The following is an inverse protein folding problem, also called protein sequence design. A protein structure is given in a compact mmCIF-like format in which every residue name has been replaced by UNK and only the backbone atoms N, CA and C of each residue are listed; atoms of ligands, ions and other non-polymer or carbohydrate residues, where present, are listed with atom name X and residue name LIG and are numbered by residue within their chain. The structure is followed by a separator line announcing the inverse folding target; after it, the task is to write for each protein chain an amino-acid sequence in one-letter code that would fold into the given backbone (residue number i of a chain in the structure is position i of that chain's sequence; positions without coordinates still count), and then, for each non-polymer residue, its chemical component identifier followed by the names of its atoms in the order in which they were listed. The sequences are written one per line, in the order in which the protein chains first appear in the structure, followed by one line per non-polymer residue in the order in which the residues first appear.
data_IF_447917515076
#
_entry.id   IF_447917515076
#
_cell.length_a   1.000
_cell.length_b   1.000
_cell.length_c   1.000
_cell.angle_alpha   90.00
_cell.angle_beta   90.00
_cell.angle_gamma   90.00
#
_symmetry.space_group_name_H-M   'P 1'
#
loop_
_entity.id
_entity.type
_entity.pdbx_description
1 polymer ?
#
# COMPACT_ATOMS: atom_id res chain seq x y z
N UNK A 1 20.80 27.66 1.65
CA UNK A 1 20.30 25.86 2.39
C UNK A 1 18.80 25.86 2.16
N UNK A 2 18.20 25.35 1.51
CA UNK A 2 16.46 24.78 1.43
C UNK A 2 16.28 24.37 0.59
N UNK A 3 17.43 22.71 0.12
CA UNK A 3 17.14 22.12 -0.73
C UNK A 3 16.54 20.35 -0.05
N UNK A 4 16.35 20.62 1.01
CA UNK A 4 16.08 19.13 2.03
C UNK A 4 14.31 18.46 1.93
N UNK A 5 13.74 19.68 1.39
CA UNK A 5 11.69 19.13 1.44
C UNK A 5 11.53 17.81 0.43
N UNK A 6 12.28 18.04 -1.28
CA UNK A 6 11.57 17.14 -1.90
C UNK A 6 12.24 15.62 -1.46
N UNK A 7 13.50 15.51 -1.21
CA UNK A 7 14.20 14.26 -0.82
C UNK A 7 13.29 13.82 0.30
N UNK A 8 12.67 14.47 1.03
CA UNK A 8 11.68 13.75 1.96
C UNK A 8 10.75 13.08 1.46
N UNK A 9 9.64 14.16 0.74
CA UNK A 9 8.77 13.89 -0.05
C UNK A 9 8.87 12.48 -0.99
N UNK A 10 9.97 12.35 -1.46
CA UNK A 10 10.29 11.02 -2.71
C UNK A 10 10.54 9.74 -2.15
N UNK A 11 11.08 10.27 -1.02
CA UNK A 11 11.70 9.29 0.05
C UNK A 11 10.70 8.57 1.28
N UNK A 12 9.67 9.06 1.00
CA UNK A 12 8.91 9.17 2.23
C UNK A 12 7.85 7.92 1.93
N UNK A 13 7.72 7.08 0.91
CA UNK A 13 7.30 5.77 0.47
C UNK A 13 7.70 4.64 1.67
N UNK A 14 8.75 4.87 1.68
CA UNK A 14 9.90 3.49 2.38
C UNK A 14 9.07 3.89 4.37
N UNK A 15 9.40 5.59 4.29
CA UNK A 15 9.38 5.70 5.93
C UNK A 15 8.08 6.73 6.03
N UNK A 16 7.02 6.42 6.14
CA UNK A 16 5.66 6.89 6.49
C UNK A 16 5.50 6.75 7.82
N UNK A 17 5.95 5.56 8.45
CA UNK A 17 5.59 5.45 9.77
C UNK A 17 6.86 6.34 10.78
N UNK A 18 7.91 6.59 10.37
CA UNK A 18 9.07 7.16 11.24
C UNK A 18 9.26 8.45 11.60
N UNK A 19 9.19 9.28 10.57
CA UNK A 19 9.67 10.76 10.69
C UNK A 19 8.47 11.48 11.44
N UNK A 20 7.87 11.27 12.20
CA UNK A 20 7.07 11.93 13.20
C UNK A 20 7.29 11.01 14.27
N UNK A 21 7.70 9.72 14.25
CA UNK A 21 7.43 9.10 15.31
C UNK A 21 8.59 9.69 16.73
N UNK A 22 7.72 9.95 17.58
CA UNK A 22 8.37 9.56 19.24
C UNK A 22 9.15 8.74 19.88
N UNK A 23 10.79 8.99 19.96
CA UNK A 23 11.20 8.03 20.46
C UNK A 23 10.64 8.44 22.25
N UNK A 24 10.29 6.73 23.14
CA UNK A 24 9.59 6.78 24.00
C UNK A 24 10.66 5.81 25.42
N UNK A 25 11.96 5.19 24.43
CA UNK A 25 12.26 4.50 25.32
C UNK A 25 14.26 4.23 24.41
N UNK A 26 14.95 4.82 24.71
CA UNK A 26 16.25 4.40 24.18
C UNK A 26 17.55 4.28 25.33
N UNK A 27 18.11 2.92 25.49
CA UNK A 27 18.83 2.38 26.38
C UNK A 27 19.71 1.41 25.61
N UNK A 28 20.54 1.00 26.49
CA UNK A 28 21.95 -0.14 25.98
C UNK A 28 21.60 -0.46 24.99
N UNK A 29 21.71 0.08 23.19
CA UNK A 29 21.85 -0.05 22.18
C UNK A 29 19.86 -0.70 21.78
N UNK A 30 19.06 -0.47 22.63
CA UNK A 30 17.38 -0.48 22.41
C UNK A 30 16.62 0.36 22.11
N UNK A 31 15.84 0.75 21.61
CA UNK A 31 15.39 1.65 21.05
C UNK A 31 13.46 1.07 21.16
N UNK A 32 13.04 1.87 21.66
CA UNK A 32 11.20 1.77 21.19
C UNK A 32 10.98 3.12 20.81
N UNK A 33 10.08 2.77 19.54
CA UNK A 33 9.49 4.59 18.99
C UNK A 33 7.91 3.62 18.78
N UNK A 34 7.37 5.02 19.14
CA UNK A 34 5.64 5.07 19.26
C UNK A 34 5.69 6.12 17.71
N UNK A 35 4.49 5.61 16.91
CA UNK A 35 4.06 6.27 15.48
C UNK A 35 2.86 6.32 15.43
N UNK A 36 2.13 6.72 14.05
CA UNK A 36 1.44 6.96 13.71
C UNK A 36 0.50 7.97 13.40
N UNK A 37 -0.84 8.17 13.40
CA UNK A 37 -1.74 9.30 13.11
C UNK A 37 -3.14 9.29 13.28
N UNK A 38 -3.17 10.34 13.62
CA UNK A 38 -5.13 10.89 13.50
C UNK A 38 -5.27 11.77 12.22
N UNK A 39 -6.00 10.86 11.65
CA UNK A 39 -6.62 11.04 9.93
C UNK A 39 -7.58 11.70 10.19
N UNK A 40 -8.61 12.84 9.92
CA UNK A 40 -9.26 12.99 9.72
C UNK A 40 -10.09 13.19 8.51
N UNK A 41 -10.88 12.79 7.70
CA UNK A 41 -11.20 12.68 6.60
C UNK A 41 -12.59 12.46 5.60
N UNK A 42 -13.42 13.78 5.31
CA UNK A 42 -14.31 13.85 4.67
C UNK A 42 -14.62 13.54 2.88
N UNK A 43 -15.21 12.24 2.91
CA UNK A 43 -15.30 12.18 1.26
C UNK A 43 -16.49 12.55 0.85
N UNK A 44 -17.02 13.19 -0.37
CA UNK A 44 -18.27 13.66 -1.13
C UNK A 44 -18.64 13.34 -2.52
N UNK A 45 -19.56 12.63 -2.36
CA UNK A 45 -19.86 11.68 -3.46
C UNK A 45 -21.44 12.42 -3.98
N UNK A 46 -21.68 12.57 -5.02
CA UNK A 46 -22.83 13.36 -5.43
C UNK A 46 -23.34 14.29 -4.08
N UNK A 47 -22.64 14.81 -3.44
CA UNK A 47 -22.75 15.96 -2.49
C UNK A 47 -23.31 15.05 -1.00
N UNK A 48 -23.15 13.46 -1.49
CA UNK A 48 -23.63 12.97 -0.07
C UNK A 48 -21.83 12.93 0.79
N UNK A 49 -22.03 13.01 2.21
CA UNK A 49 -21.20 13.00 3.14
C UNK A 49 -20.66 11.69 3.23
N UNK A 50 -19.70 11.26 3.55
CA UNK A 50 -18.76 10.13 4.27
C UNK A 50 -17.93 10.53 5.27
N UNK A 51 -17.95 9.98 6.13
CA UNK A 51 -16.80 10.12 6.84
C UNK A 51 -15.77 8.71 7.09
N UNK A 52 -14.42 9.13 6.44
CA UNK A 52 -13.50 8.44 6.06
C UNK A 52 -12.52 8.74 6.74
N UNK A 53 -12.59 9.09 8.47
CA UNK A 53 -10.97 9.31 9.68
C UNK A 53 -10.94 7.62 9.66
N UNK A 54 -9.66 7.98 10.07
CA UNK A 54 -8.71 6.90 10.71
C UNK A 54 -7.90 7.23 11.81
N UNK A 55 -7.71 6.55 12.60
CA UNK A 55 -6.49 6.49 13.62
C UNK A 55 -5.50 5.09 13.39
N UNK A 56 -4.52 5.58 13.10
CA UNK A 56 -3.16 4.25 13.12
C UNK A 56 -2.61 4.70 14.55
N UNK A 57 -1.60 3.59 15.28
CA UNK A 57 -0.91 3.44 16.45
C UNK A 57 0.13 2.06 15.69
N UNK A 58 1.42 2.81 15.60
CA UNK A 58 2.51 1.66 15.61
C UNK A 58 3.21 1.86 16.68
N UNK A 59 4.10 0.42 17.28
CA UNK A 59 5.44 0.46 17.88
C UNK A 59 6.73 -0.05 17.48
N UNK A 60 7.38 0.22 17.12
CA UNK A 60 8.80 0.36 16.03
C UNK A 60 9.72 -0.18 17.43
N UNK A 61 10.10 -1.39 17.56
CA UNK A 61 11.45 -2.20 18.96
C UNK A 61 12.62 -2.42 17.79
N UNK A 62 13.82 -2.02 18.09
CA UNK A 62 14.89 -2.27 17.69
C UNK A 62 16.15 -2.25 18.72
N UNK A 63 16.69 -3.85 18.51
CA UNK A 63 18.10 -3.79 19.65
C UNK A 63 19.18 -4.29 18.56
N UNK A 64 20.12 -3.69 18.73
CA UNK A 64 21.33 -3.69 18.35
C UNK A 64 21.78 -5.21 19.13
N UNK A 65 22.41 -6.26 18.01
CA UNK A 65 22.72 -7.59 18.83
C UNK A 65 24.44 -7.56 18.43
N UNK A 66 25.07 -7.35 17.63
CA UNK A 66 26.42 -6.57 17.42
C UNK A 66 26.49 -5.56 16.32
N UNK A 67 27.86 -5.00 16.23
CA UNK A 67 28.18 -3.97 14.78
C UNK A 67 27.77 -4.96 13.65
N UNK A 68 26.43 -4.48 12.93
CA UNK A 68 25.85 -4.27 11.70
C UNK A 68 24.61 -5.43 11.84
N UNK A 69 24.73 -5.94 13.27
CA UNK A 69 23.41 -6.68 13.40
C UNK A 69 22.49 -6.28 14.57
N UNK A 70 21.35 -6.34 13.60
CA UNK A 70 19.78 -6.11 14.98
C UNK A 70 18.79 -6.53 14.69
N UNK A 71 17.96 -6.88 15.86
CA UNK A 71 16.66 -7.49 15.66
C UNK A 71 15.87 -6.39 15.82
N UNK A 72 14.46 -6.43 15.07
CA UNK A 72 13.41 -5.76 14.60
C UNK A 72 12.16 -6.09 15.64
N UNK A 73 11.04 -5.41 15.69
CA UNK A 73 9.95 -5.96 16.04
C UNK A 73 8.75 -4.45 15.46
N UNK A 74 7.74 -5.00 14.73
CA UNK A 74 6.51 -4.35 15.13
C UNK A 74 5.42 -4.30 14.38
N UNK A 75 4.47 -3.16 15.29
CA UNK A 75 2.96 -4.03 15.32
C UNK A 75 2.49 -2.43 14.71
N UNK A 76 1.81 -2.27 13.89
CA UNK A 76 0.70 -1.19 13.46
C UNK A 76 -1.22 -1.84 13.64
N UNK A 77 -1.93 -0.90 14.09
CA UNK A 77 -3.17 -0.94 14.20
C UNK A 77 -3.61 -0.22 13.40
N UNK A 78 -5.29 -0.17 12.80
CA UNK A 78 -5.72 0.82 12.32
C UNK A 78 -6.96 0.68 12.97
N UNK A 79 -7.63 2.29 13.12
CA UNK A 79 -8.85 2.25 14.06
C UNK A 79 -9.96 3.06 13.19
N UNK A 80 -11.10 2.78 13.26
CA UNK A 80 -11.80 3.46 12.74
C UNK A 80 -13.28 3.63 12.94
N UNK A 81 -14.29 4.60 12.90
CA UNK A 81 -15.59 4.60 13.64
C UNK A 81 -16.90 4.57 12.57
N UNK A 82 -18.24 4.00 12.74
CA UNK A 82 -19.08 3.85 12.01
C UNK A 82 -20.42 4.26 12.42
N UNK A 83 -20.76 5.36 13.07
CA UNK A 83 -21.69 5.33 13.98
C UNK A 83 -23.53 5.23 13.38
N UNK A 84 -22.83 5.62 11.61
CA UNK A 84 -23.94 5.89 10.69
C UNK A 84 -25.46 6.19 11.37
N UNK A 85 -25.65 7.23 12.47
CA UNK A 85 -26.52 8.05 13.13
C UNK A 85 -27.23 7.59 13.81
N UNK A 86 -26.57 6.42 14.78
CA UNK A 86 -27.10 5.78 15.59
C UNK A 86 -27.00 5.64 16.57
N UNK A 87 -27.13 5.21 17.98
CA UNK A 87 -27.16 5.34 19.40
C UNK A 87 -25.90 5.99 19.72
N UNK A 88 -25.65 6.70 20.92
CA UNK A 88 -24.33 7.06 21.22
C UNK A 88 -23.17 5.88 21.51
N UNK A 89 -22.39 5.21 20.76
CA UNK A 89 -21.50 4.54 21.29
C UNK A 89 -21.74 2.80 21.11
N UNK A 90 -22.94 3.08 19.89
CA UNK A 90 -23.23 1.32 20.04
C UNK A 90 -22.74 0.38 19.61
N UNK A 91 -22.00 0.80 18.29
CA UNK A 91 -21.25 0.73 17.20
C UNK A 91 -19.83 0.12 17.75
N UNK A 92 -19.68 -1.13 17.61
CA UNK A 92 -18.33 -1.55 17.53
C UNK A 92 -17.36 -1.54 16.74
N UNK A 93 -16.27 -0.53 16.89
CA UNK A 93 -15.44 -0.20 16.38
C UNK A 93 -14.43 -1.50 15.61
N UNK A 94 -14.29 -1.01 14.53
CA UNK A 94 -13.02 -2.23 13.63
C UNK A 94 -11.63 -1.90 13.96
N UNK A 95 -10.86 -2.64 14.34
CA UNK A 95 -9.18 -2.75 14.19
C UNK A 95 -9.21 -3.80 13.11
N UNK A 96 -7.98 -3.06 12.61
CA UNK A 96 -7.39 -3.38 11.48
C UNK A 96 -5.64 -3.50 11.64
N UNK A 97 -5.06 -4.97 12.34
CA UNK A 97 -3.58 -5.20 12.27
C UNK A 97 -3.09 -4.76 10.81
N UNK A 98 -2.81 -4.36 10.25
CA UNK A 98 -2.00 -3.72 9.47
C UNK A 98 -0.87 -4.75 9.18
N UNK A 99 0.10 -4.59 10.25
CA UNK A 99 1.33 -5.21 10.58
C UNK A 99 1.69 -5.67 11.44
N UNK A 100 1.77 -6.84 11.66
CA UNK A 100 2.90 -7.89 12.99
C UNK A 100 3.68 -8.55 12.68
N UNK A 101 5.09 -8.51 12.90
CA UNK A 101 5.90 -9.18 12.19
C UNK A 101 7.72 -8.57 12.98
N UNK A 102 8.40 -9.40 13.18
CA UNK A 102 9.87 -9.87 13.63
C UNK A 102 10.91 -9.93 12.40
N UNK A 103 11.71 -9.84 12.80
CA UNK A 103 12.79 -10.07 11.36
C UNK A 103 15.09 -9.69 12.80
N UNK A 104 15.53 -9.92 11.27
CA UNK A 104 16.60 -9.97 11.99
C UNK A 104 17.56 -8.88 10.28
N UNK A 105 18.00 -7.73 10.67
CA UNK A 105 18.90 -7.09 9.44
C UNK A 105 20.38 -6.57 9.93
N UNK A 106 20.96 -6.04 9.05
CA UNK A 106 22.49 -5.36 8.83
C UNK A 106 22.89 -5.20 7.70
N UNK A 107 23.84 -5.47 7.39
CA UNK A 107 24.32 -4.88 6.13
C UNK A 107 23.93 -5.65 5.03
N UNK A 108 23.75 -7.34 5.38
CA UNK A 108 22.95 -7.77 4.43
C UNK A 108 21.44 -7.35 3.68
N UNK A 109 20.58 -6.49 4.41
CA UNK A 109 19.94 -6.19 4.15
C UNK A 109 18.68 -6.53 5.45
N UNK A 110 17.91 -6.34 5.49
CA UNK A 110 16.43 -6.89 6.76
C UNK A 110 15.90 -8.18 6.22
N UNK A 111 15.38 -9.30 6.84
CA UNK A 111 14.58 -10.36 6.70
C UNK A 111 13.27 -10.31 7.94
N UNK A 112 11.82 -10.19 7.91
CA UNK A 112 11.34 -10.59 8.70
C UNK A 112 10.53 -11.65 8.19
N UNK A 113 9.01 -12.36 9.43
CA UNK A 113 8.43 -12.73 8.90
C UNK A 113 6.66 -11.94 10.26
N UNK A 114 5.95 -12.75 9.38
CA UNK A 114 4.80 -12.26 9.76
C UNK A 114 4.28 -10.89 8.88
N UNK A 115 3.13 -10.44 9.27
CA UNK A 115 2.42 -9.73 8.07
C UNK A 115 3.06 -8.31 8.16
N UNK A 116 3.59 -8.38 6.34
CA UNK A 116 4.49 -7.55 5.83
C UNK A 116 4.21 -6.86 4.44
N UNK A 117 5.05 -5.91 4.17
CA UNK A 117 4.63 -5.75 3.05
C UNK A 117 5.37 -6.69 1.97
N UNK A 118 5.17 -6.96 0.99
CA UNK A 118 5.80 -7.55 -0.46
C UNK A 118 6.63 -6.72 -1.01
N UNK A 119 7.16 -7.24 -2.22
CA UNK A 119 7.60 -6.22 -3.15
C UNK A 119 7.48 -5.34 -3.93
N UNK A 120 6.21 -5.64 -4.48
CA UNK A 120 5.62 -4.28 -5.25
C UNK A 120 5.25 -2.98 -4.73
N UNK A 121 5.19 -3.03 -3.87
CA UNK A 121 4.64 -1.82 -2.75
C UNK A 121 5.71 -0.39 -3.51
N UNK A 122 6.87 -0.53 -3.16
CA UNK A 122 8.36 0.09 -3.91
C UNK A 122 7.94 0.46 -5.09
N UNK A 123 7.75 -0.26 -6.34
CA UNK A 123 7.25 0.00 -7.47
C UNK A 123 6.27 0.44 -7.68
N UNK A 124 4.88 0.38 -6.93
CA UNK A 124 3.57 1.54 -7.11
C UNK A 124 3.69 3.14 -6.24
N UNK A 125 4.54 2.99 -5.25
CA UNK A 125 5.07 4.25 -4.59
C UNK A 125 5.92 5.22 -6.11
N UNK A 126 6.00 5.19 -7.00
CA UNK A 126 6.15 5.92 -8.04
C UNK A 126 5.70 6.96 -8.52
N UNK A 127 3.94 6.75 -8.79
CA UNK A 127 3.14 7.09 -9.05
C UNK A 127 2.00 7.22 -7.60
N UNK A 128 1.89 6.39 -6.48
CA UNK A 128 1.08 6.49 -5.67
C UNK A 128 1.81 8.13 -4.44
N UNK A 129 1.48 8.83 -4.98
CA UNK A 129 2.18 10.21 -4.63
C UNK A 129 0.86 11.16 -3.85
N UNK A 130 -0.15 11.23 -4.09
CA UNK A 130 -1.01 11.94 -3.34
C UNK A 130 -1.77 11.84 -2.19
N UNK A 131 -2.28 12.59 -1.23
CA UNK A 131 -2.84 12.61 -0.12
C UNK A 131 -4.25 11.63 0.25
N UNK A 132 -4.55 11.50 -0.73
CA UNK A 132 -6.00 10.78 -0.87
C UNK A 132 -6.74 9.65 -1.97
N UNK A 133 -6.54 10.34 -3.05
CA UNK A 133 -6.46 9.37 -4.09
C UNK A 133 -5.54 9.58 -5.19
N UNK A 134 -5.47 8.61 -6.13
CA UNK A 134 -4.20 7.83 -7.11
C UNK A 134 -4.25 6.60 -6.82
N UNK A 135 -3.22 6.22 -7.50
CA UNK A 135 -3.04 4.34 -6.97
C UNK A 135 -4.18 3.44 -7.46
N UNK A 136 -4.70 4.28 -8.40
CA UNK A 136 -6.73 3.40 -8.86
C UNK A 136 -6.37 2.11 -9.74
N UNK A 137 -5.08 2.27 -10.40
CA UNK A 137 -4.35 1.69 -11.53
C UNK A 137 -3.15 0.47 -11.42
N UNK A 138 -2.62 0.51 -10.65
CA UNK A 138 -1.71 -0.48 -10.30
C UNK A 138 -2.10 -1.53 -9.03
N UNK A 139 -3.06 -2.27 -9.18
CA UNK A 139 -3.35 -3.66 -7.96
C UNK A 139 -2.78 -3.85 -7.83
N UNK A 140 -1.88 -4.95 -6.75
CA UNK A 140 -1.56 -5.59 -6.42
C UNK A 140 -1.80 -7.34 -6.02
N UNK A 141 -1.33 -8.20 -6.05
CA UNK A 141 -1.82 -9.87 -5.54
C UNK A 141 -1.36 -9.54 -4.22
N UNK A 142 -1.76 -10.46 -3.50
CA UNK A 142 -1.60 -10.69 -1.62
C UNK A 142 -0.25 -10.63 -1.91
N UNK A 143 0.64 -11.23 -2.07
CA UNK A 143 2.17 -11.79 -1.35
C UNK A 143 3.12 -10.54 -1.92
N UNK A 144 2.46 -9.69 -3.03
CA UNK A 144 2.76 -8.66 -3.67
C UNK A 144 2.69 -7.43 -2.99
N UNK A 145 1.81 -7.09 -2.29
CA UNK A 145 1.08 -6.50 -1.59
C UNK A 145 1.24 -6.33 0.15
N UNK A 146 0.60 -7.39 1.06
CA UNK A 146 1.18 -6.91 2.12
C UNK A 146 0.18 -8.35 3.27
N UNK A 147 0.83 -9.28 3.22
CA UNK A 147 0.61 -10.96 3.22
C UNK A 147 1.28 -10.70 4.49
N UNK A 148 0.02 -11.91 5.89
CA UNK A 148 1.08 -12.86 6.30
C UNK A 148 1.56 -14.37 6.06
N UNK A 149 2.06 -14.71 7.13
CA UNK A 149 2.86 -16.29 6.72
C UNK A 149 3.62 -16.35 5.49
N UNK A 150 4.38 -15.13 6.09
CA UNK A 150 5.53 -14.58 4.83
C UNK A 150 6.64 -14.39 5.16
N UNK A 151 7.62 -14.75 4.40
CA UNK A 151 9.09 -14.13 4.39
C UNK A 151 9.13 -13.11 3.16
N UNK A 152 9.79 -11.77 4.55
CA UNK A 152 10.25 -10.76 2.93
C UNK A 152 11.43 -10.14 3.39
N UNK A 153 11.81 -9.95 2.76
CA UNK A 153 13.27 -9.13 2.19
C UNK A 153 13.70 -7.56 1.78
N UNK A 154 14.20 -7.05 2.47
CA UNK A 154 15.04 -5.95 1.73
C UNK A 154 16.44 -5.89 1.74
N UNK A 155 16.27 -4.97 0.68
CA UNK A 155 18.22 -4.69 0.60
C UNK A 155 18.66 -3.44 0.52
N UNK A 156 19.42 -2.64 0.39
CA UNK A 156 20.26 -1.56 -0.46
C UNK A 156 21.41 -1.83 -0.60
N UNK A 157 22.08 -1.88 -2.09
CA UNK A 157 23.51 -1.80 -2.21
C UNK A 157 23.48 -0.50 -2.97
N UNK A 158 24.11 0.10 -2.73
CA UNK A 158 25.02 1.31 -3.45
C UNK A 158 23.23 2.10 -4.12
N UNK A 159 23.43 1.84 -5.59
CA UNK A 159 22.13 2.66 -6.03
C UNK A 159 20.61 1.40 -6.71
N UNK A 160 21.14 -0.23 -5.75
CA UNK A 160 20.37 -0.88 -6.55
C UNK A 160 19.30 -1.45 -4.69
N UNK A 161 18.14 -1.08 -5.09
CA UNK A 161 17.62 -1.29 -4.24
C UNK A 161 16.67 -2.45 -4.52
N UNK A 162 16.26 -3.87 -3.57
CA UNK A 162 15.95 -4.95 -3.80
C UNK A 162 14.78 -5.11 -2.43
N UNK A 163 13.82 -5.44 -3.26
CA UNK A 163 13.37 -6.60 -2.12
C UNK A 163 12.43 -8.03 -3.25
N UNK A 164 12.38 -8.44 -1.77
CA UNK A 164 11.61 -10.42 -2.38
C UNK A 164 10.56 -10.68 -0.95
N UNK A 165 9.78 -11.39 -1.76
CA UNK A 165 8.94 -12.13 -0.92
C UNK A 165 9.02 -13.55 -0.73
N UNK A 166 8.37 -14.32 0.32
CA UNK A 166 7.76 -15.77 -0.13
C UNK A 166 6.61 -15.90 1.03
N UNK A 167 5.39 -16.43 0.82
CA UNK A 167 4.62 -16.63 1.05
C UNK A 167 4.77 -17.71 1.17
N UNK A 168 3.92 -18.92 2.63
CA UNK A 168 3.41 -20.06 2.83
C UNK A 168 2.22 -20.36 2.37
N UNK A 169 1.75 -21.58 1.96
CA UNK A 169 0.29 -21.70 1.86
C UNK A 169 0.11 -22.05 3.41
N UNK A 170 -1.00 -22.02 3.70
CA UNK A 170 -2.04 -21.78 4.98
C UNK A 170 -2.53 -23.01 5.57
N UNK A 171 -2.05 -23.76 6.51
CA UNK A 171 -2.09 -24.96 7.05
C UNK A 171 -3.72 -25.09 7.14
N UNK A 172 -4.60 -26.32 6.40
CA UNK A 172 -5.88 -26.65 6.55
C UNK A 172 -5.90 -28.08 7.61
N UNK A 173 -6.58 -27.75 8.71
CA UNK A 173 -6.75 -29.32 9.57
C UNK A 173 -7.81 -30.11 8.94
N UNK A 174 -7.40 -31.29 8.76
CA UNK A 174 -8.45 -32.43 8.01
C UNK A 174 -8.90 -33.53 8.60
N UNK A 175 -10.23 -33.64 8.34
CA UNK A 175 -10.96 -34.74 9.39
C UNK A 175 -10.88 -36.23 8.84
N UNK A 176 -11.20 -36.94 8.92
CA UNK A 176 -11.34 -38.51 8.40
C UNK A 176 -12.02 -38.47 6.74
N UNK A 177 -13.03 -37.77 6.49
CA UNK A 177 -13.57 -37.55 5.20
C UNK A 177 -12.27 -36.96 4.41
N UNK A 178 -11.70 -36.25 4.74
CA UNK A 178 -10.61 -35.69 3.57
C UNK A 178 -11.62 -33.68 3.85
N UNK A 179 -12.24 -33.76 4.55
CA UNK A 179 -12.37 -31.92 4.51
C UNK A 179 -12.17 -31.54 5.61
N UNK A 180 -12.43 -29.73 5.73
CA UNK A 180 -12.10 -29.04 6.95
C UNK A 180 -12.58 -29.85 8.28
N UNK A 181 -11.87 -29.38 9.18
CA UNK A 181 -12.12 -30.39 10.41
C UNK A 181 -12.61 -29.33 10.74
N UNK A 182 -14.51 -29.25 12.12
CA UNK A 182 -14.99 -28.47 12.31
C UNK A 182 -14.63 -28.18 13.79
N UNK A 183 -14.87 -27.52 14.69
CA UNK A 183 -14.70 -27.28 16.12
C UNK A 183 -14.89 -28.24 16.74
N UNK A 184 -13.90 -29.14 17.45
CA UNK A 184 -14.46 -30.34 18.11
C UNK A 184 -14.57 -31.74 17.28
N UNK A 185 -14.10 -31.54 15.98
CA UNK A 185 -13.47 -32.62 15.66
C UNK A 185 -12.35 -33.61 15.64
N UNK A 186 -12.34 -34.71 15.26
CA UNK A 186 -10.99 -35.32 15.31
C UNK A 186 -10.10 -34.74 13.89
N UNK A 187 -9.04 -34.58 14.34
CA UNK A 187 -8.23 -33.99 13.14
C UNK A 187 -7.28 -34.97 12.86
N UNK A 188 -7.21 -35.38 11.70
CA UNK A 188 -6.74 -36.54 11.47
C UNK A 188 -5.67 -36.67 10.33
N UNK A 189 -5.13 -35.51 9.83
CA UNK A 189 -4.38 -35.13 8.79
C UNK A 189 -4.31 -33.22 8.56
N UNK A 190 -3.05 -32.84 7.86
CA UNK A 190 -3.07 -31.83 8.00
C UNK A 190 -2.98 -31.65 5.82
N UNK A 191 -3.37 -30.50 5.58
CA UNK A 191 -3.33 -29.60 4.00
C UNK A 191 -2.97 -28.46 4.50
N UNK A 192 -2.85 -27.54 3.01
CA UNK A 192 -3.34 -26.42 3.11
C UNK A 192 -4.07 -25.50 2.42
N UNK A 193 -4.63 -24.45 2.02
CA UNK A 193 -5.21 -24.02 1.22
C UNK A 193 -4.60 -23.44 -0.73
N UNK A 194 -3.16 -24.43 -0.49
CA UNK A 194 -2.35 -23.98 -1.56
C UNK A 194 -2.41 -22.44 -2.09
N UNK A 195 -2.09 -21.39 -1.28
CA UNK A 195 -2.18 -20.07 -1.19
C UNK A 195 -0.70 -19.82 -1.21
N UNK A 196 0.20 -20.37 -1.45
CA UNK A 196 2.11 -20.04 -1.76
C UNK A 196 2.21 -19.03 -2.93
N UNK A 197 3.60 -18.32 -2.29
CA UNK A 197 3.55 -17.38 -3.93
C UNK A 197 4.94 -16.75 -3.32
N UNK A 198 5.24 -15.50 -4.49
CA UNK A 198 6.53 -15.18 -4.16
C UNK A 198 6.25 -13.70 -4.99
N UNK A 199 7.20 -13.31 -4.27
CA UNK A 199 7.71 -10.97 -5.14
C UNK A 199 8.62 -11.14 -4.93
N UNK A 200 9.28 -10.40 -6.73
CA UNK A 200 10.88 -9.38 -6.09
C UNK A 200 10.30 -8.50 -7.08
N UNK A 201 11.46 -7.17 -6.36
CA UNK A 201 11.62 -6.19 -7.27
C UNK A 201 12.98 -5.30 -6.85
N UNK A 202 13.10 -4.82 -7.67
CA UNK A 202 14.52 -4.06 -7.89
C UNK A 202 14.00 -2.43 -8.20
N UNK A 203 15.33 -1.87 -7.55
CA UNK A 203 14.55 -0.39 -8.19
C UNK A 203 16.00 0.02 -7.98
N UNK A 204 16.96 0.91 -9.31
CA UNK A 204 17.93 1.53 -9.40
C UNK A 204 18.39 2.89 -9.76
N UNK A 205 18.81 3.72 -9.12
CA UNK A 205 18.72 5.35 -8.99
C UNK A 205 20.07 5.26 -10.33
N UNK A 206 20.00 6.20 -11.02
CA UNK A 206 21.17 6.63 -12.17
C UNK A 206 21.69 7.80 -11.39
N UNK A 207 22.62 7.19 -10.32
CA UNK A 207 23.17 8.30 -10.26
C UNK A 207 22.64 9.78 -9.11
N UNK A 208 23.37 10.51 -9.50
CA UNK A 208 22.50 11.85 -9.28
C UNK A 208 21.54 12.46 -10.21
N UNK A 209 21.51 12.00 -11.00
CA UNK A 209 20.77 12.19 -12.45
C UNK A 209 19.10 13.14 -11.76
N UNK A 210 18.85 12.13 -10.80
CA UNK A 210 17.00 12.62 -10.54
C UNK A 210 16.44 11.17 -11.15
N UNK A 211 17.12 10.17 -12.38
CA UNK A 211 16.27 9.62 -12.48
C UNK A 211 16.30 7.81 -11.82
N UNK A 212 14.99 7.41 -11.70
CA UNK A 212 15.32 5.97 -11.29
C UNK A 212 14.15 5.15 -11.84
N UNK A 213 14.59 4.15 -12.14
CA UNK A 213 13.53 3.12 -13.04
C UNK A 213 13.63 1.53 -12.17
N UNK A 214 12.51 1.51 -12.16
CA UNK A 214 11.50 -0.03 -10.76
C UNK A 214 11.17 -0.87 -12.08
N UNK A 215 11.16 -2.19 -11.37
CA UNK A 215 10.47 -2.90 -12.38
C UNK A 215 10.60 -4.48 -11.01
N UNK A 216 9.11 -5.03 -11.17
CA UNK A 216 8.91 -6.10 -9.80
C UNK A 216 8.22 -7.43 -11.01
N UNK A 217 7.69 -8.37 -10.30
CA UNK A 217 7.46 -9.28 -10.68
C UNK A 217 6.55 -9.97 -9.49
N UNK A 218 5.31 -10.85 -9.74
CA UNK A 218 5.08 -11.25 -8.85
C UNK A 218 4.17 -12.44 -9.31
N UNK A 219 3.99 -13.93 -8.56
CA UNK A 219 2.91 -15.05 -8.94
C UNK A 219 2.55 -15.59 -7.16
N UNK A 220 1.38 -16.14 -7.00
CA UNK A 220 0.47 -16.51 -6.02
C UNK A 220 -0.94 -17.21 -6.66
N UNK A 221 -0.99 -18.74 -6.15
CA UNK A 221 -1.87 -19.13 -6.18
C UNK A 221 -2.89 -19.16 -5.28
N UNK A 222 -4.35 -18.64 -5.66
CA UNK A 222 -5.53 -18.65 -4.79
C UNK A 222 -6.64 -19.63 -5.49
N UNK A 223 -6.26 -20.54 -4.50
CA UNK A 223 -7.14 -21.89 -4.91
C UNK A 223 -6.37 -22.93 -5.69
N UNK A 224 -7.30 -22.76 -6.74
CA UNK A 224 -6.84 -23.44 -8.15
C UNK A 224 -6.27 -22.77 -9.00
N UNK A 225 -6.34 -21.65 -8.87
CA UNK A 225 -6.29 -20.46 -10.10
C UNK A 225 -4.64 -19.62 -9.78
N UNK A 226 -4.20 -19.78 -10.93
CA UNK A 226 -2.58 -18.71 -10.71
C UNK A 226 -3.11 -17.46 -10.74
N UNK A 227 -2.64 -16.62 -10.27
CA UNK A 227 -2.65 -15.15 -10.05
C UNK A 227 -1.05 -14.64 -10.57
N UNK A 228 -0.45 -13.59 -10.86
CA UNK A 228 0.49 -13.03 -11.83
C UNK A 228 0.72 -11.89 -12.73
N UNK A 229 1.83 -11.11 -12.30
CA UNK A 229 2.09 -9.71 -12.54
C UNK A 229 2.86 -9.22 -12.74
N UNK A 230 3.45 -8.23 -13.65
CA UNK A 230 4.59 -7.53 -13.90
C UNK A 230 4.84 -5.96 -13.36
N UNK A 231 5.42 -5.17 -12.80
CA UNK A 231 5.32 -3.96 -13.07
C UNK A 231 6.31 -3.29 -13.60
N UNK A 232 6.21 -1.97 -14.11
CA UNK A 232 7.70 -1.14 -14.81
C UNK A 232 7.21 0.12 -13.94
N UNK A 233 8.48 0.77 -13.59
CA UNK A 233 7.99 2.30 -13.25
C UNK A 233 9.27 2.76 -13.55
N UNK A 234 8.90 4.25 -13.98
CA UNK A 234 10.09 5.30 -14.42
C UNK A 234 10.13 6.58 -13.73
N UNK A 235 10.33 7.14 -12.92
CA UNK A 235 10.42 8.90 -12.04
C UNK A 235 11.80 9.48 -12.50
N UNK A 236 11.26 10.81 -12.64
CA UNK A 236 12.10 11.92 -12.41
C UNK A 236 11.74 12.93 -11.53
N UNK A 237 13.27 13.41 -10.91
CA UNK A 237 12.67 14.15 -9.64
C UNK A 237 14.08 15.19 -10.08
N UNK A 238 13.88 16.78 -10.33
CA UNK A 238 14.53 17.70 -10.36
C UNK A 238 13.66 18.87 -9.73
N UNK A 239 14.29 19.67 -9.13
CA UNK A 239 14.53 20.95 -8.08
C UNK A 239 13.02 20.34 -7.49
N UNK A 240 12.06 21.29 -7.27
CA UNK A 240 10.72 21.26 -6.54
C UNK A 240 9.61 20.47 -7.55
N UNK A 241 10.52 19.66 -8.83
CA UNK A 241 9.68 18.42 -9.69
C UNK A 241 9.62 17.48 -9.32
N UNK A 242 8.64 16.84 -9.52
CA UNK A 242 8.05 15.71 -9.72
C UNK A 242 7.36 14.68 -10.97
N UNK A 243 8.04 13.88 -11.55
CA UNK A 243 7.69 13.19 -12.16
C UNK A 243 7.39 11.64 -12.25
N UNK A 244 6.23 10.77 -12.34
CA UNK A 244 6.52 8.90 -12.59
C UNK A 244 4.98 8.78 -13.63
N UNK A 245 5.45 7.62 -13.98
CA UNK A 245 4.54 6.68 -14.53
C UNK A 245 5.30 5.14 -13.96
N UNK A 246 4.24 4.65 -14.22
CA UNK A 246 4.17 2.95 -13.17
C UNK A 246 3.30 2.35 -14.59
N UNK A 247 3.42 0.88 -15.07
CA UNK A 247 2.69 0.42 -15.58
C UNK A 247 2.52 -1.25 -14.99
N UNK A 248 1.47 -1.55 -14.80
CA UNK A 248 1.30 -3.12 -14.87
C UNK A 248 0.59 -4.16 -15.47
N UNK A 249 1.01 -5.42 -15.37
CA UNK A 249 0.11 -6.52 -16.72
C UNK A 249 0.20 -7.73 -16.15
N UNK A 250 -0.78 -7.95 -16.28
CA UNK A 250 -0.87 -9.42 -15.44
C UNK A 250 -2.24 -10.22 -16.07
N UNK A 251 -2.58 -11.42 -14.62
CA UNK A 251 -3.84 -11.98 -13.94
C UNK A 251 -3.98 -11.58 -12.43
N UNK A 252 -4.88 -10.51 -11.98
CA UNK A 252 -4.50 -10.13 -10.53
C UNK A 252 -5.81 -10.43 -9.77
N UNK A 253 -6.67 -11.14 -10.26
CA UNK A 253 -7.74 -11.51 -9.54
C UNK A 253 -8.11 -13.22 -10.77
N UNK A 254 -8.73 -14.19 -9.81
CA UNK A 254 -9.67 -15.39 -9.89
C UNK A 254 -10.00 -14.93 -11.08
N UNK A 255 -9.84 -16.10 -11.74
CA UNK A 255 -11.10 -16.50 -13.29
C UNK A 255 -11.37 -15.48 -14.23
N UNK A 256 -10.60 -15.38 -15.01
CA UNK A 256 -10.58 -14.17 -16.00
C UNK A 256 -10.50 -13.15 -15.61
N UNK A 257 -9.47 -12.70 -14.97
CA UNK A 257 -8.53 -11.36 -14.47
C UNK A 257 -7.55 -10.82 -14.93
N UNK A 258 -7.81 -11.15 -16.45
CA UNK A 258 -6.40 -10.44 -17.19
C UNK A 258 -7.04 -8.56 -16.71
N UNK A 259 -5.43 -8.23 -16.13
CA UNK A 259 -5.14 -7.14 -15.56
C UNK A 259 -4.22 -5.85 -16.79
N UNK A 260 -4.37 -5.15 -16.94
CA UNK A 260 -3.37 -3.59 -17.38
C UNK A 260 -3.69 -2.34 -16.82
N UNK A 261 -3.03 -2.05 -16.20
CA UNK A 261 -3.11 -0.73 -15.44
C UNK A 261 -1.50 0.51 -16.15
N UNK A 262 -1.82 1.30 -16.25
CA UNK A 262 -1.25 2.22 -16.27
C UNK A 262 -1.92 3.90 -15.48
N UNK A 263 -0.36 4.30 -14.93
CA UNK A 263 -0.48 5.42 -14.01
C UNK A 263 0.44 6.63 -14.30
N UNK A 264 0.49 7.88 -14.15
CA UNK A 264 1.20 8.68 -14.74
C UNK A 264 0.83 9.49 -13.88
N UNK A 265 2.12 10.01 -12.80
CA UNK A 265 2.08 11.11 -11.80
C UNK A 265 2.81 12.52 -11.78
N UNK A 266 2.61 13.79 -11.62
CA UNK A 266 3.33 14.86 -11.46
C UNK A 266 2.80 15.45 -9.53
N UNK A 267 4.27 15.93 -9.19
CA UNK A 267 4.39 16.77 -8.13
C UNK A 267 4.93 18.09 -8.26
N UNK A 268 4.45 19.31 -7.57
CA UNK A 268 4.98 20.72 -7.28
C UNK A 268 5.02 21.31 -6.19
N UNK A 269 6.09 21.09 -5.48
CA UNK A 269 6.46 21.72 -4.18
C UNK A 269 6.87 23.24 -4.24
N UNK A 270 5.44 24.45 -3.81
CA UNK A 270 6.14 25.57 -3.28
C UNK A 270 5.71 25.91 -2.06
N UNK A 271 6.87 25.86 -0.89
CA UNK A 271 7.25 26.20 -0.07
C UNK A 271 6.71 24.99 1.20
N UNK A 272 5.60 25.24 1.76
CA UNK A 272 5.37 24.34 2.70
C UNK A 272 3.72 23.51 1.97
N UNK A 273 3.50 23.99 0.50
CA UNK A 273 2.44 23.40 -0.31
C UNK A 273 3.20 22.51 -1.36
N UNK A 274 2.26 21.27 -1.52
CA UNK A 274 2.65 20.35 -2.14
C UNK A 274 1.51 20.16 -2.92
N UNK A 275 1.38 20.55 -4.30
CA UNK A 275 0.57 19.69 -5.39
C UNK A 275 0.65 18.58 -6.50
N UNK A 276 -0.43 17.51 -6.38
CA UNK A 276 -0.40 16.41 -6.73
C UNK A 276 -1.10 16.20 -8.43
N UNK A 277 -1.39 15.90 -9.48
CA UNK A 277 -2.05 15.51 -10.06
C UNK A 277 -1.37 14.08 -10.68
N UNK A 278 -2.45 12.86 -10.85
CA UNK A 278 -2.14 11.48 -11.25
C UNK A 278 -3.05 11.58 -12.39
N UNK A 279 -3.31 10.78 -13.37
CA UNK A 279 -3.79 9.97 -14.55
C UNK A 279 -3.95 8.51 -14.16
N UNK A 280 -4.48 7.59 -13.77
CA UNK A 280 -4.68 6.44 -13.54
C UNK A 280 -6.41 5.96 -14.42
N UNK A 281 -5.68 4.80 -15.45
CA UNK A 281 -6.63 3.94 -16.07
C UNK A 281 -6.04 2.65 -16.23
N UNK A 282 -7.08 1.81 -15.93
CA UNK A 282 -6.96 0.71 -15.43
C UNK A 282 -8.04 -0.30 -16.74
N UNK A 283 -7.61 -1.74 -17.24
CA UNK A 283 -8.54 -2.22 -17.83
C UNK A 283 -8.75 -3.69 -17.07
N UNK A 284 -9.72 -4.49 -17.21
CA UNK A 284 -9.95 -5.69 -16.58
C UNK A 284 -10.67 -6.17 -17.73
N UNK A 285 -10.15 -7.64 -18.38
CA UNK A 285 -10.61 -8.45 -19.28
C UNK A 285 -10.72 -7.36 -20.89
N UNK A 286 -9.65 -6.10 -21.02
CA UNK A 286 -9.98 -5.44 -22.46
C UNK A 286 -10.97 -4.30 -21.91
N UNK A 287 -12.11 -4.48 -21.04
CA UNK A 287 -12.66 -3.26 -20.50
C UNK A 287 -12.15 -2.38 -19.97
N UNK A 288 -12.33 -1.12 -19.26
CA UNK A 288 -12.35 -0.63 -18.39
C UNK A 288 -12.92 -0.19 -17.60
N UNK A 289 -11.71 -0.44 -15.90
CA UNK A 289 -12.02 -1.15 -14.84
C UNK A 289 -11.74 0.27 -13.81
N UNK A 290 -11.05 1.40 -14.27
CA UNK A 290 -10.21 2.23 -14.06
C UNK A 290 -10.28 3.89 -14.73
N UNK A 291 -10.40 4.40 -15.11
CA UNK A 291 -10.35 5.91 -15.33
C UNK A 291 -10.51 7.28 -14.61
N UNK A 292 -9.47 7.89 -14.30
CA UNK A 292 -9.38 8.83 -13.16
C UNK A 292 -8.36 9.71 -13.53
N UNK A 293 -8.79 10.95 -13.14
CA UNK A 293 -7.85 12.03 -12.90
C UNK A 293 -7.75 12.67 -12.27
N UNK A 294 -6.67 13.20 -10.88
CA UNK A 294 -6.88 13.53 -9.73
C UNK A 294 -6.05 14.44 -9.66
N UNK A 295 -6.55 15.25 -8.90
CA UNK A 295 -5.67 16.55 -8.05
C UNK A 295 -5.39 16.88 -6.91
N UNK A 296 -4.72 17.10 -6.34
CA UNK A 296 -4.79 17.72 -4.77
C UNK A 296 -3.35 18.78 -4.24
N UNK A 297 -3.95 19.36 -3.29
CA UNK A 297 -3.03 20.35 -2.84
C UNK A 297 -3.08 20.18 -1.11
N UNK A 298 -2.02 20.01 -0.76
CA UNK A 298 -1.36 19.39 0.74
C UNK A 298 -0.46 20.48 1.14
N UNK A 299 -0.99 21.08 2.50
CA UNK A 299 -0.48 22.33 3.24
C UNK A 299 -0.13 21.28 4.28
N UNK A 300 0.97 21.77 4.87
CA UNK A 300 2.35 21.53 5.86
C UNK A 300 2.49 22.44 6.62
N UNK A 301 1.93 22.16 7.77
CA UNK A 301 1.55 23.64 8.81
C UNK A 301 3.11 23.44 9.31
N UNK A 302 3.04 21.97 10.13
CA UNK A 302 4.41 21.65 10.72
C UNK A 302 4.60 20.31 10.02
N UNK A 303 6.10 19.58 9.66
CA UNK A 303 6.27 17.94 9.89
C UNK A 303 5.26 17.20 10.02
N UNK A 304 4.64 17.30 10.86
CA UNK A 304 3.72 15.94 11.61
C UNK A 304 2.24 16.84 11.70
N UNK A 305 2.34 18.13 10.94
CA UNK A 305 0.66 18.45 10.64
C UNK A 305 0.46 18.89 9.38
N UNK A 306 -0.68 18.53 8.42
CA UNK A 306 -0.75 18.87 7.47
C UNK A 306 -2.69 18.67 7.04
N UNK A 307 -3.32 19.44 6.65
CA UNK A 307 -4.56 19.88 5.37
C UNK A 307 -4.01 19.60 3.97
N UNK A 308 -5.17 19.06 3.81
CA UNK A 308 -5.24 18.75 2.43
C UNK A 308 -7.01 19.01 1.62
N UNK A 309 -6.79 18.77 0.55
CA UNK A 309 -7.87 18.87 -0.46
C UNK A 309 -8.17 18.14 -1.95
N UNK A 310 -8.40 17.07 -2.01
CA UNK A 310 -8.29 16.64 -3.45
C UNK A 310 -9.71 16.66 -3.65
N UNK A 311 -9.32 16.23 -5.17
CA UNK A 311 -10.94 16.15 -6.01
C UNK A 311 -10.57 15.02 -7.55
N UNK A 312 -10.94 14.09 -7.58
CA UNK A 312 -11.04 12.73 -8.56
C UNK A 312 -12.31 13.23 -9.41
N UNK A 313 -12.11 13.51 -10.60
CA UNK A 313 -12.59 13.14 -11.86
C UNK A 313 -12.43 11.90 -12.45
N UNK A 314 -13.84 11.37 -12.08
CA UNK A 314 -14.06 9.71 -12.80
C UNK A 314 -14.48 9.92 -14.39
N UNK A 315 -14.05 9.18 -15.09
CA UNK A 315 -14.17 9.49 -16.53
C UNK A 315 -14.95 8.81 -17.18
N UNK A 316 -15.38 7.34 -16.39
CA UNK A 316 -16.14 6.51 -16.76
C UNK A 316 -17.65 7.25 -16.17
N UNK A 317 -18.77 6.90 -17.27
CA UNK A 317 -19.94 7.39 -17.34
C UNK A 317 -20.93 5.70 -17.21
N UNK A 318 -21.96 6.38 -16.80
CA UNK A 318 -23.18 5.35 -16.68
C UNK A 318 -23.36 4.78 -18.04
N UNK A 319 -23.93 3.21 -17.94
CA UNK A 319 -23.43 2.49 -18.70
C UNK A 319 -22.74 2.24 -19.92
N UNK A 320 -21.28 2.55 -19.66
CA UNK A 320 -20.13 2.38 -20.10
C UNK A 320 -19.88 0.98 -20.00
N UNK A 321 -19.13 0.53 -20.88
CA UNK A 321 -18.69 -0.85 -20.50
C UNK A 321 -17.62 -1.04 -19.33
N UNK A 322 -17.87 -1.86 -18.44
CA UNK A 322 -17.08 -2.01 -17.30
C UNK A 322 -16.18 -3.25 -17.20
N UNK A 323 -15.06 -3.20 -16.98
CA UNK A 323 -14.49 -4.73 -16.57
C UNK A 323 -14.34 -4.78 -15.70
N UNK A 324 -14.94 -6.19 -15.38
CA UNK A 324 -15.05 -6.67 -13.95
C UNK A 324 -14.51 -8.26 -14.14
N UNK A 325 -14.03 -8.44 -13.26
CA UNK A 325 -13.34 -10.21 -12.95
C UNK A 325 -14.26 -11.26 -13.16
N UNK A 326 -14.43 -12.30 -13.63
CA UNK A 326 -15.44 -13.00 -13.86
C UNK A 326 -16.71 -12.89 -14.12
N UNK A 327 -16.86 -11.51 -14.64
CA UNK A 327 -18.10 -11.09 -16.02
C UNK A 327 -18.10 -10.39 -17.34
N UNK A 328 -19.05 -10.80 -18.09
CA UNK A 328 -19.05 -10.00 -18.88
C UNK A 328 -20.22 -9.07 -19.08
N UNK A 329 -19.57 -8.06 -19.97
CA UNK A 329 -21.29 -7.31 -20.71
C UNK A 329 -21.73 -6.08 -19.34
N UNK A 330 -20.85 -6.20 -18.07
CA UNK A 330 -20.90 -5.71 -17.09
C UNK A 330 -20.93 -3.76 -17.60
N UNK A 331 -22.37 -3.17 -16.93
CA UNK A 331 -22.42 -1.68 -17.00
C UNK A 331 -21.68 -1.09 -16.00
N UNK A 332 -21.38 0.14 -16.34
CA UNK A 332 -21.04 1.02 -14.98
C UNK A 332 -22.42 1.69 -14.78
N UNK A 333 -22.50 1.13 -13.16
CA UNK A 333 -23.50 2.34 -12.20
C UNK A 333 -23.29 3.48 -12.40
N UNK A 334 -24.20 3.65 -12.33
CA UNK A 334 -24.15 5.99 -11.62
C UNK A 334 -23.48 6.38 -10.76
N UNK A 335 -23.46 4.99 -9.67
CA UNK A 335 -22.15 5.46 -8.42
C UNK A 335 -20.68 5.12 -9.07
N UNK A 336 -20.47 4.20 -9.43
CA UNK A 336 -19.23 3.56 -9.97
C UNK A 336 -18.49 4.91 -11.18
N UNK A 337 -19.26 5.86 -11.43
CA UNK A 337 -18.95 6.61 -12.36
C UNK A 337 -19.16 7.60 -11.57
N UNK A 338 -19.36 8.20 -10.62
CA UNK A 338 -19.49 9.30 -9.83
C UNK A 338 -17.88 10.26 -9.51
N UNK A 339 -17.57 11.11 -9.70
CA UNK A 339 -16.74 11.86 -9.29
C UNK A 339 -16.64 11.83 -7.28
N UNK A 340 -15.35 12.38 -7.37
CA UNK A 340 -15.17 12.18 -5.08
C UNK A 340 -14.37 13.80 -4.73
N UNK A 341 -14.75 14.47 -3.89
CA UNK A 341 -13.88 15.29 -3.42
C UNK A 341 -13.58 14.44 -2.01
N UNK A 342 -12.40 15.09 -1.57
CA UNK A 342 -12.25 14.48 -0.21
C UNK A 342 -11.77 15.86 0.45
N UNK A 343 -11.78 15.85 1.79
CA UNK A 343 -11.26 17.03 2.50
C UNK A 343 -10.88 16.54 3.47
N UNK A 344 -9.07 16.34 4.15
CA UNK A 344 -8.38 15.74 5.17
C UNK A 344 -7.74 17.11 5.88
N UNK A 345 -7.32 16.32 7.39
CA UNK A 345 -7.03 17.00 7.97
C UNK A 345 -6.28 15.98 9.00
N UNK A 346 -4.45 15.76 9.05
CA UNK A 346 -3.76 14.65 9.67
C UNK A 346 -2.52 15.01 10.21
N UNK A 347 -3.06 14.56 11.26
CA UNK A 347 -1.52 14.91 12.64
C UNK A 347 -1.04 13.37 12.83
N UNK A 348 0.87 13.71 12.43
CA UNK A 348 1.29 12.22 12.90
C UNK A 348 1.80 12.14 14.04
N UNK A 349 1.86 11.28 14.81
CA UNK A 349 2.14 10.72 16.16
C UNK A 349 4.00 11.10 16.34
#
# INVERSE_FOLDING_TARGET
MNKTLIALAVAATAIATGANAGEIYNQDGTSLEMGGRAEARLSLQDGKAEDKSRVRLNFLGKTQITDGLYGVGFYEGEFTTADNGGATDSDSSDITNRYVYAGLGGAFGEVTYGKNDGALGVITDFTDIMAYHGNSAAMKINVADRADNMVSYKGQFDNLGVKASYRFADRTELNAAGGIAQPGQDVVSYGDNDADGYSLSAIYALGDTGVKLGAGYASQYSGADEQNEYMLAASYAINDLYFATTFTDGQVQEKDGDYRGYEFAAAYTLGQTVFTSTYNNAETNDETSADNIAIDASYYFKPNFRGYVSYNFNLISEGDKFGTAGFSNVKATKAQAEDELALGLRYDF
#
